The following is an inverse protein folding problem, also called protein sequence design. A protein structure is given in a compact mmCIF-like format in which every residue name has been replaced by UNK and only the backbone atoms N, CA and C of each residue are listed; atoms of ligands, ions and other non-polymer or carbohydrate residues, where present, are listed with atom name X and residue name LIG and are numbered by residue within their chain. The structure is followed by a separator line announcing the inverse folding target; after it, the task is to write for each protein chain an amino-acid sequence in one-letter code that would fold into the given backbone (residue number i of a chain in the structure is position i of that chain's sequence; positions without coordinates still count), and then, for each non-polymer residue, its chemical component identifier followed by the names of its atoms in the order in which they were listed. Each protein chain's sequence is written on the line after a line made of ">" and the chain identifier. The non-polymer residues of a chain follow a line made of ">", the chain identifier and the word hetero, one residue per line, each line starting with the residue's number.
data_IF_187316048409
#
_entry.id   IF_187316048409
#
_cell.length_a   1.000
_cell.length_b   1.000
_cell.length_c   1.000
_cell.angle_alpha   90.00
_cell.angle_beta   90.00
_cell.angle_gamma   90.00
#
_symmetry.space_group_name_H-M   'P 1'
#
loop_
_entity.id
_entity.type
_entity.pdbx_description
1 polymer ?
#
# COMPACT_ATOMS: atom_id res chain seq x y z
N UNK A 1 -2.14 -5.57 6.80
CA UNK A 1 -1.24 -3.90 6.81
C UNK A 1 0.21 -4.14 6.35
N UNK A 2 0.56 -2.90 6.01
CA UNK A 2 2.21 -2.94 5.85
C UNK A 2 3.08 -1.74 5.86
N UNK A 3 4.07 -2.27 6.22
CA UNK A 3 5.00 -0.72 6.21
C UNK A 3 6.03 -0.55 4.46
N UNK A 4 6.27 0.44 4.20
CA UNK A 4 7.12 0.66 2.73
C UNK A 4 8.44 1.54 3.13
N UNK A 5 9.09 1.53 2.68
CA UNK A 5 10.31 2.56 2.58
C UNK A 5 10.51 2.42 1.39
N UNK A 6 11.27 3.87 0.63
CA UNK A 6 11.55 4.16 -0.43
C UNK A 6 13.22 5.40 -0.10
N UNK A 7 14.20 5.13 -0.20
CA UNK A 7 15.00 6.20 -0.51
C UNK A 7 15.33 6.57 -2.01
N UNK A 8 15.71 7.95 -1.94
CA UNK A 8 15.82 8.67 -3.30
C UNK A 8 17.19 9.04 -2.88
N UNK A 9 17.57 9.69 -4.08
CA UNK A 9 18.48 10.60 -4.16
C UNK A 9 18.65 12.24 -4.80
N UNK A 10 19.38 12.42 -4.28
CA UNK A 10 19.31 14.12 -4.57
C UNK A 10 18.56 14.56 -6.21
N UNK A 11 18.63 13.47 -7.19
CA UNK A 11 17.38 13.42 -8.63
C UNK A 11 16.20 13.57 -7.83
N UNK A 12 15.59 12.72 -7.22
CA UNK A 12 14.26 12.76 -6.75
C UNK A 12 13.83 11.65 -7.94
N UNK A 13 14.45 11.33 -8.64
CA UNK A 13 14.00 10.25 -9.50
C UNK A 13 13.88 8.92 -8.58
N UNK A 14 12.55 8.47 -9.37
CA UNK A 14 12.11 6.67 -8.80
C UNK A 14 12.33 5.47 -8.94
N UNK A 15 13.13 5.78 -10.54
CA UNK A 15 13.91 5.01 -11.29
C UNK A 15 15.21 4.98 -10.47
N UNK A 16 15.91 5.25 -10.01
CA UNK A 16 16.85 4.88 -9.48
C UNK A 16 17.05 5.13 -8.15
N UNK A 17 16.23 5.15 -7.31
CA UNK A 17 15.77 4.87 -6.05
C UNK A 17 16.96 4.05 -5.48
N UNK A 18 17.41 4.44 -4.64
CA UNK A 18 18.47 3.47 -3.93
C UNK A 18 18.43 2.38 -2.70
N UNK A 19 16.82 2.48 -2.19
CA UNK A 19 16.82 1.26 -1.56
C UNK A 19 15.06 1.59 -2.03
N UNK A 20 13.99 0.58 -1.77
CA UNK A 20 12.92 0.51 -1.81
C UNK A 20 12.82 -0.78 -0.96
N UNK A 21 11.39 -1.32 -0.40
CA UNK A 21 10.83 -2.15 -0.11
C UNK A 21 9.63 -1.79 0.61
N UNK A 22 9.12 -3.01 0.60
CA UNK A 22 7.64 -3.35 0.86
C UNK A 22 7.14 -4.73 1.71
N UNK A 23 6.66 -4.51 2.81
CA UNK A 23 6.78 -5.76 4.08
C UNK A 23 4.96 -5.60 4.55
N UNK A 24 4.63 -6.70 4.72
CA UNK A 24 3.62 -7.34 6.14
C UNK A 24 4.08 -6.83 7.40
N UNK A 25 3.64 -6.47 8.29
CA UNK A 25 3.77 -5.98 9.57
C UNK A 25 3.39 -6.99 10.09
N UNK A 26 2.30 -7.85 9.81
CA UNK A 26 1.66 -8.80 10.94
C UNK A 26 1.32 -7.98 11.97
N UNK A 27 0.84 -7.25 12.96
CA UNK A 27 0.28 -6.07 13.65
C UNK A 27 1.62 -5.91 14.85
N UNK A 28 2.88 -6.03 14.20
CA UNK A 28 4.25 -5.58 14.59
C UNK A 28 4.71 -4.37 13.92
N UNK A 29 4.19 -3.48 14.01
CA UNK A 29 4.80 -2.36 13.21
C UNK A 29 6.24 -1.71 13.43
N UNK A 30 6.33 -1.27 14.58
CA UNK A 30 7.57 -0.88 15.19
C UNK A 30 8.92 -1.80 14.72
N UNK A 31 8.75 -3.00 15.02
CA UNK A 31 9.66 -4.11 14.80
C UNK A 31 10.00 -3.85 13.09
N UNK A 32 9.33 -4.34 12.59
CA UNK A 32 9.29 -4.13 10.89
C UNK A 32 9.72 -2.71 10.64
N UNK A 33 9.37 -1.34 11.23
CA UNK A 33 9.90 -0.45 10.70
C UNK A 33 11.55 -0.48 11.07
N UNK A 34 12.17 -1.28 12.34
CA UNK A 34 13.06 -0.58 13.21
C UNK A 34 14.11 -1.99 11.92
N UNK A 35 13.75 -2.85 11.60
CA UNK A 35 14.44 -3.83 10.86
C UNK A 35 14.25 -3.08 9.55
N UNK A 36 13.22 -2.24 8.59
CA UNK A 36 13.60 -1.70 7.90
C UNK A 36 14.20 -0.45 7.13
N UNK A 37 14.64 -0.34 8.66
CA UNK A 37 15.79 1.18 9.15
C UNK A 37 17.27 0.62 8.91
N UNK A 38 17.56 -0.92 9.84
CA UNK A 38 18.41 -1.48 9.62
C UNK A 38 19.00 -1.38 7.99
N UNK A 39 18.04 -2.62 7.48
CA UNK A 39 18.48 -2.96 5.99
C UNK A 39 18.70 -1.46 5.15
N UNK A 40 17.77 -0.27 5.54
CA UNK A 40 18.52 0.59 4.61
C UNK A 40 19.54 1.07 4.57
N UNK A 41 19.97 1.20 5.98
CA UNK A 41 21.50 1.87 6.38
C UNK A 41 22.30 0.55 5.73
N UNK A 42 22.09 -0.28 5.68
CA UNK A 42 23.35 -1.66 5.10
C UNK A 42 23.14 -1.63 3.46
N UNK A 43 21.98 -0.97 2.92
CA UNK A 43 22.36 -0.70 1.20
C UNK A 43 23.02 0.62 1.15
N UNK A 44 23.17 1.43 1.89
CA UNK A 44 23.83 2.38 1.90
C UNK A 44 25.43 2.73 2.27
N UNK A 45 25.51 1.50 3.26
CA UNK A 45 27.10 1.64 3.46
C UNK A 45 27.77 1.10 2.33
N UNK A 46 26.57 -0.13 1.70
CA UNK A 46 26.90 -1.24 0.41
C UNK A 46 27.27 -0.05 -0.98
N UNK A 47 26.67 0.85 -0.90
CA UNK A 47 26.69 1.81 -2.21
C UNK A 47 27.85 3.03 -1.82
N UNK A 48 28.52 3.27 -0.38
CA UNK A 48 29.49 4.06 -0.02
C UNK A 48 28.94 5.62 0.64
N UNK A 49 27.65 5.43 1.05
CA UNK A 49 26.73 6.52 0.92
C UNK A 49 26.17 6.97 3.02
N UNK A 50 26.70 5.28 3.70
CA UNK A 50 26.63 4.50 5.22
C UNK A 50 26.13 6.38 6.09
N UNK A 51 27.65 7.29 5.61
CA UNK A 51 27.54 8.13 6.56
C UNK A 51 26.80 9.57 6.25
N UNK A 52 26.26 9.42 5.23
CA UNK A 52 25.34 10.50 4.82
C UNK A 52 24.14 11.39 5.41
N UNK A 53 24.12 12.44 5.31
CA UNK A 53 22.38 12.76 6.18
C UNK A 53 21.51 12.33 5.27
N UNK A 54 20.85 11.79 6.10
CA UNK A 54 19.52 11.74 5.50
C UNK A 54 18.28 12.83 6.08
N UNK A 55 17.31 13.27 4.99
CA UNK A 55 16.00 13.93 5.42
C UNK A 55 15.16 12.60 5.30
N UNK A 56 14.15 12.53 6.54
CA UNK A 56 13.27 11.61 6.75
C UNK A 56 11.83 12.01 7.31
N UNK A 57 11.22 11.46 6.41
CA UNK A 57 9.19 11.84 6.41
C UNK A 57 8.20 11.00 6.35
N UNK A 58 7.58 10.42 7.43
CA UNK A 58 6.59 9.51 7.39
C UNK A 58 4.84 9.97 6.91
N UNK A 59 4.44 9.02 6.06
CA UNK A 59 3.43 8.93 6.07
C UNK A 59 2.28 8.03 6.49
N UNK A 60 1.04 7.74 5.81
CA UNK A 60 0.34 6.56 6.01
C UNK A 60 -0.38 6.12 7.43
N UNK A 61 -1.80 5.74 7.40
CA UNK A 61 -2.55 5.79 8.44
C UNK A 61 -2.14 5.30 9.70
N UNK A 62 -0.79 4.48 9.70
CA UNK A 62 0.07 3.85 11.18
C UNK A 62 1.10 5.05 11.72
N UNK A 63 1.27 5.53 10.42
CA UNK A 63 2.53 6.42 10.86
C UNK A 63 2.58 8.20 11.71
N UNK A 64 1.98 8.44 12.07
CA UNK A 64 2.11 9.80 12.73
C UNK A 64 2.29 9.36 14.23
N UNK A 65 1.63 8.59 15.13
CA UNK A 65 2.37 8.27 16.52
C UNK A 65 3.50 7.73 16.35
N UNK A 66 4.11 7.28 14.96
CA UNK A 66 5.64 6.79 15.00
C UNK A 66 6.28 7.76 14.35
N UNK A 67 6.31 9.32 13.28
CA UNK A 67 6.43 10.15 13.24
C UNK A 67 7.09 11.32 14.52
N UNK A 68 5.82 10.86 15.22
CA UNK A 68 5.88 11.94 16.61
C UNK A 68 6.94 11.49 17.67
N UNK A 69 6.90 9.88 17.47
CA UNK A 69 8.20 9.47 18.42
C UNK A 69 9.39 9.42 18.11
N UNK A 70 9.96 10.03 16.90
CA UNK A 70 10.84 9.73 16.17
C UNK A 70 11.75 11.31 15.95
N UNK A 71 10.47 11.87 16.54
CA UNK A 71 10.72 13.61 15.84
C UNK A 71 11.10 13.84 14.16
N UNK A 72 10.11 13.50 13.43
CA UNK A 72 10.55 13.45 12.34
C UNK A 72 8.91 13.59 11.28
N UNK A 73 9.09 14.87 10.28
CA UNK A 73 7.70 15.31 9.94
C UNK A 73 6.63 14.44 9.52
N UNK A 74 5.34 14.38 9.80
CA UNK A 74 4.61 13.45 9.61
C UNK A 74 3.83 14.08 8.03
N UNK A 75 3.72 13.64 6.90
CA UNK A 75 2.61 14.09 5.65
C UNK A 75 1.67 13.30 5.68
N UNK A 76 0.57 13.86 5.15
CA UNK A 76 -0.51 13.31 5.05
C UNK A 76 -0.64 12.72 4.17
N UNK A 77 -1.12 11.39 3.68
CA UNK A 77 -0.97 10.38 2.58
C UNK A 77 -1.77 11.05 1.40
N UNK A 78 -2.72 11.53 1.45
CA UNK A 78 -3.54 12.65 0.28
C UNK A 78 -2.75 13.31 -0.31
N UNK A 79 -1.90 13.95 0.59
CA UNK A 79 -0.94 15.29 0.42
C UNK A 79 0.39 14.42 -0.68
N UNK A 80 0.93 13.32 -0.08
CA UNK A 80 2.21 13.00 -0.44
C UNK A 80 1.86 11.83 -2.07
N UNK A 81 0.13 11.92 -2.03
CA UNK A 81 0.05 10.46 -2.94
C UNK A 81 0.18 11.73 -4.38
N UNK A 82 -0.88 12.55 -3.89
CA UNK A 82 -1.16 13.42 -4.62
C UNK A 82 -0.03 14.15 -5.53
N UNK A 83 0.86 14.89 -4.66
CA UNK A 83 2.33 15.21 -5.18
C UNK A 83 3.16 14.01 -6.12
N UNK A 84 3.11 13.29 -5.28
CA UNK A 84 3.89 11.91 -6.58
C UNK A 84 3.16 11.71 -7.56
N UNK A 85 2.10 11.45 -7.87
CA UNK A 85 0.94 11.33 -9.41
C UNK A 85 1.14 12.74 -9.84
N UNK A 86 0.98 14.04 -9.71
CA UNK A 86 0.79 14.99 -10.19
C UNK A 86 2.43 15.11 -10.91
N UNK A 87 3.27 15.12 -10.24
CA UNK A 87 5.01 14.86 -10.74
C UNK A 87 5.14 13.69 -11.99
N UNK A 88 4.70 12.46 -11.58
CA UNK A 88 5.06 11.10 -12.69
C UNK A 88 4.03 11.32 -13.45
N UNK A 89 3.03 11.65 -13.13
CA UNK A 89 1.76 11.29 -14.28
C UNK A 89 0.85 12.75 -14.15
N UNK A 90 1.46 13.85 -14.75
CA UNK A 90 0.48 14.63 -14.46
C UNK A 90 -0.58 14.76 -15.61
N UNK A 91 -0.72 13.84 -16.19
CA UNK A 91 -2.01 13.58 -17.26
C UNK A 91 -3.04 13.05 -16.52
N UNK A 92 -2.76 12.72 -15.08
CA UNK A 92 -4.05 11.93 -14.49
C UNK A 92 -4.80 12.63 -14.19
N UNK A 93 -6.46 12.56 -14.21
CA UNK A 93 -7.36 12.88 -13.57
C UNK A 93 -7.86 12.26 -12.37
N UNK A 94 -7.40 11.19 -11.53
CA UNK A 94 -8.00 9.93 -11.27
C UNK A 94 -6.85 9.61 -10.04
N UNK A 95 -6.69 9.27 -8.91
CA UNK A 95 -6.09 8.16 -7.98
C UNK A 95 -7.13 7.07 -7.91
N UNK A 96 -6.87 5.97 -7.74
CA UNK A 96 -7.40 4.81 -7.06
C UNK A 96 -6.51 4.19 -6.40
N UNK A 97 -6.69 4.22 -4.71
CA UNK A 97 -5.94 3.97 -3.67
C UNK A 97 -6.74 2.38 -3.29
N UNK A 98 -6.14 1.23 -3.40
CA UNK A 98 -6.63 0.25 -3.05
C UNK A 98 -6.10 -0.93 -1.35
N UNK A 99 -6.14 -0.12 -0.70
CA UNK A 99 -5.44 -0.39 0.79
C UNK A 99 -5.91 -1.92 1.41
N UNK A 100 -4.89 -2.33 2.41
CA UNK A 100 -5.39 -3.19 3.10
C UNK A 100 -6.98 -3.13 3.48
N UNK A 101 -7.11 -2.20 3.79
CA UNK A 101 -8.23 -1.96 5.07
C UNK A 101 -9.90 -1.05 4.66
N UNK A 102 -8.55 -0.05 3.73
CA UNK A 102 -9.68 1.09 2.87
C UNK A 102 -9.04 1.17 1.83
N UNK A 103 -10.40 1.72 0.71
CA UNK A 103 -10.32 2.18 -0.88
C UNK A 103 -10.60 4.03 -0.64
N UNK A 104 -9.90 4.12 -1.70
CA UNK A 104 -9.80 5.74 -1.92
C UNK A 104 -10.09 6.06 -2.86
N UNK A 105 -10.62 6.91 -3.75
CA UNK A 105 -10.58 8.01 -4.85
C UNK A 105 -10.45 9.20 -4.97
N UNK A 106 -9.17 10.07 -5.19
CA UNK A 106 -9.24 11.19 -5.02
C UNK A 106 -9.12 11.64 -7.03
N UNK A 107 -9.86 12.57 -6.97
CA UNK A 107 -9.93 13.45 -8.09
C UNK A 107 -9.48 14.38 -8.06
N UNK A 108 -8.36 14.68 -8.93
CA UNK A 108 -6.92 15.71 -8.65
C UNK A 108 -7.95 16.97 -9.29
N UNK A 109 -8.85 16.84 -10.17
CA UNK A 109 -9.39 18.57 -11.22
C UNK A 109 -10.52 18.04 -11.09
N UNK A 110 -11.28 19.57 -10.99
CA UNK A 110 -10.51 20.78 -11.26
C UNK A 110 -9.80 21.19 -9.62
N UNK A 111 -10.35 20.98 -8.57
CA UNK A 111 -10.07 20.80 -7.37
C UNK A 111 -9.78 19.42 -6.77
N UNK A 112 -8.96 19.19 -6.21
CA UNK A 112 -8.45 18.17 -5.35
C UNK A 112 -9.50 17.54 -4.23
N UNK A 113 -10.43 16.33 -4.64
CA UNK A 113 -11.26 15.76 -3.72
C UNK A 113 -11.64 14.25 -3.97
N UNK A 114 -11.19 14.26 -2.14
CA UNK A 114 -11.14 12.31 -1.81
C UNK A 114 -12.65 11.51 -1.43
N UNK A 115 -12.66 10.75 -1.76
CA UNK A 115 -14.26 9.95 -1.28
C UNK A 115 -12.90 8.50 -0.79
N UNK A 116 -13.71 8.11 0.27
CA UNK A 116 -13.52 6.93 1.02
C UNK A 116 -14.32 6.20 1.72
N UNK A 117 -13.75 4.62 1.46
CA UNK A 117 -14.37 3.70 1.97
C UNK A 117 -13.82 3.21 3.00
N UNK A 118 -13.90 3.41 4.53
CA UNK A 118 -12.73 2.76 5.19
C UNK A 118 -13.86 1.64 6.48
N UNK A 119 -15.01 1.54 5.64
CA UNK A 119 -16.38 0.91 6.99
C UNK A 119 -16.29 -0.68 6.10
N UNK A 120 -16.03 -0.82 4.86
CA UNK A 120 -16.44 -1.84 4.47
C UNK A 120 -15.60 -2.60 3.65
N UNK A 121 -15.22 -3.94 3.83
CA UNK A 121 -13.67 -4.41 3.03
C UNK A 121 -14.26 -5.18 2.04
N UNK A 122 -15.79 -4.63 1.12
CA UNK A 122 -15.35 -4.88 0.09
C UNK A 122 -14.84 -3.76 -0.84
N UNK A 123 -13.76 -4.33 -1.76
CA UNK A 123 -13.22 -3.62 -2.32
C UNK A 123 -11.52 -3.07 -1.89
N UNK A 124 -11.42 -3.89 -0.75
CA UNK A 124 -9.92 -3.52 -0.10
C UNK A 124 -9.12 -5.00 -0.60
N UNK A 125 -7.77 -5.01 0.35
CA UNK A 125 -7.53 -6.28 0.31
C UNK A 125 -7.51 -6.95 1.93
N UNK A 126 -8.33 -6.65 2.34
CA UNK A 126 -8.85 -7.88 3.65
C UNK A 126 -9.78 -8.35 2.43
N UNK A 127 -10.70 -8.27 1.92
CA UNK A 127 -11.66 -9.11 1.32
C UNK A 127 -10.64 -10.52 0.16
N UNK A 128 -9.60 -9.37 -0.36
CA UNK A 128 -8.92 -10.24 -0.99
C UNK A 128 -8.10 -11.38 -0.47
N UNK A 129 -7.92 -11.01 1.22
CA UNK A 129 -7.45 -12.12 1.70
C UNK A 129 -8.41 -12.93 2.27
N UNK A 130 -9.16 -12.74 2.89
CA UNK A 130 -10.46 -13.33 3.07
C UNK A 130 -10.84 -14.70 2.05
N UNK A 131 -10.63 -13.85 0.87
CA UNK A 131 -11.00 -15.49 -0.40
C UNK A 131 -10.07 -16.35 -0.16
N UNK A 132 -9.00 -15.28 -0.36
CA UNK A 132 -7.55 -16.39 -0.56
C UNK A 132 -7.69 -17.72 0.60
N UNK A 133 -7.78 -17.23 1.90
CA UNK A 133 -7.82 -18.21 3.12
C UNK A 133 -9.00 -18.74 2.48
N UNK A 134 -10.48 -18.63 2.33
CA UNK A 134 -11.32 -19.86 1.75
C UNK A 134 -10.89 -20.79 0.80
N UNK A 135 -10.38 -20.23 -0.40
CA UNK A 135 -9.73 -21.45 -1.16
C UNK A 135 -8.37 -21.56 -0.53
N UNK A 136 -7.91 -22.21 0.52
CA UNK A 136 -6.45 -22.61 0.83
C UNK A 136 -5.35 -21.76 0.07
N UNK A 137 -5.22 -20.23 -0.38
CA UNK A 137 -4.25 -20.15 -0.89
C UNK A 137 -3.59 -18.27 -0.48
N UNK A 138 -3.19 -17.53 -0.98
CA UNK A 138 -2.62 -16.21 -1.35
C UNK A 138 -2.94 -15.28 -2.03
N UNK A 139 -2.77 -13.86 -1.91
CA UNK A 139 -3.60 -13.15 -2.97
C UNK A 139 -2.95 -13.62 -4.14
N UNK A 140 -1.10 -13.95 -4.33
CA UNK A 140 -0.90 -14.39 -5.38
C UNK A 140 -1.07 -15.58 -5.98
N UNK A 141 -1.81 -16.68 -5.27
CA UNK A 141 -2.51 -17.91 -5.82
C UNK A 141 -3.55 -17.83 -6.41
N UNK A 142 -4.46 -16.56 -5.49
CA UNK A 142 -6.13 -15.93 -6.04
C UNK A 142 -5.40 -15.90 -7.28
N UNK A 143 -4.52 -15.17 -7.86
CA UNK A 143 -3.84 -13.88 -8.82
C UNK A 143 -3.62 -15.43 -10.36
N UNK A 144 -2.87 -16.57 -9.75
CA UNK A 144 -2.31 -17.52 -10.56
C UNK A 144 -3.40 -18.38 -11.22
N UNK A 145 -3.96 -18.71 -9.66
CA UNK A 145 -5.79 -19.49 -10.49
C UNK A 145 -6.96 -18.83 -11.33
N UNK A 146 -6.55 -17.61 -11.03
CA UNK A 146 -7.70 -16.13 -12.39
C UNK A 146 -7.18 -16.61 -13.69
N UNK A 147 -6.14 -16.33 -13.76
CA UNK A 147 -5.55 -16.60 -15.41
C UNK A 147 -5.84 -17.98 -16.06
N UNK A 148 -6.21 -18.66 -15.02
CA UNK A 148 -6.66 -20.72 -15.91
C UNK A 148 -8.18 -20.80 -15.82
N UNK A 149 -8.85 -19.98 -15.45
CA UNK A 149 -10.42 -19.53 -15.99
C UNK A 149 -11.34 -20.29 -16.66
N UNK A 150 -11.71 -21.07 -16.54
CA UNK A 150 -12.93 -21.33 -17.42
C UNK A 150 -14.46 -21.12 -17.74
N UNK A 151 -15.12 -20.83 -16.62
CA UNK A 151 -16.07 -20.62 -16.35
C UNK A 151 -16.39 -19.32 -15.28
N UNK A 152 -17.33 -18.02 -15.70
CA UNK A 152 -17.02 -16.75 -15.11
C UNK A 152 -18.81 -17.00 -14.07
N UNK A 153 -19.25 -17.50 -12.76
CA UNK A 153 -19.71 -17.16 -11.94
C UNK A 153 -19.97 -15.93 -11.66
N UNK A 154 -21.80 -15.27 -11.79
CA UNK A 154 -21.92 -13.95 -11.18
C UNK A 154 -21.67 -14.02 -9.51
N UNK A 155 -21.19 -13.41 -9.11
CA UNK A 155 -21.24 -13.21 -7.92
C UNK A 155 -21.79 -11.91 -7.21
N UNK A 156 -22.78 -12.11 -6.42
CA UNK A 156 -24.20 -11.02 -6.12
C UNK A 156 -22.76 -9.77 -5.65
N UNK A 157 -23.21 -8.87 -5.91
CA UNK A 157 -22.37 -7.25 -5.69
C UNK A 157 -22.76 -6.92 -4.48
N UNK A 158 -22.88 -7.24 -3.20
CA UNK A 158 -23.46 -7.35 -2.10
C UNK A 158 -21.97 -6.93 -1.66
N UNK A 159 -22.17 -7.39 0.46
CA UNK A 159 -20.95 -6.47 1.12
C UNK A 159 -20.14 -8.16 0.81
N UNK A 160 -18.56 -7.82 0.82
CA UNK A 160 -18.26 -8.93 0.81
C UNK A 160 -18.04 -10.42 2.36
N UNK A 161 -19.30 -10.20 2.80
CA UNK A 161 -19.43 -11.36 3.56
C UNK A 161 -20.42 -11.89 3.28
N UNK A 162 -21.45 -11.65 2.17
CA UNK A 162 -22.53 -12.56 1.62
C UNK A 162 -21.40 -12.95 0.24
N UNK A 163 -20.56 -12.29 -0.02
CA UNK A 163 -19.72 -12.70 -1.53
C UNK A 163 -19.22 -13.81 -1.14
N UNK A 164 -18.81 -14.01 0.38
CA UNK A 164 -18.29 -15.60 0.71
C UNK A 164 -19.32 -16.62 0.19
N UNK A 165 -20.98 -16.42 0.94
CA UNK A 165 -21.78 -16.91 0.95
C UNK A 165 -22.22 -18.04 -0.95
N UNK A 166 -21.91 -16.95 -1.84
CA UNK A 166 -22.01 -17.10 -3.42
C UNK A 166 -20.81 -18.04 -3.65
N UNK A 167 -19.68 -18.35 -2.88
CA UNK A 167 -18.22 -18.62 -3.09
C UNK A 167 -18.41 -20.21 -2.82
N UNK A 168 -18.78 -20.31 -1.65
CA UNK A 168 -18.21 -21.56 -1.00
C UNK A 168 -19.27 -22.72 -1.51
N UNK A 169 -20.34 -22.40 -2.48
CA UNK A 169 -20.96 -23.57 -2.78
C UNK A 169 -20.39 -24.33 -4.36
N UNK A 170 -19.37 -23.25 -4.62
CA UNK A 170 -19.11 -23.81 -5.93
C UNK A 170 -17.11 -24.04 -5.84
N UNK A 171 -16.59 -24.44 -4.03
CA UNK A 171 -15.61 -24.86 -3.84
C UNK A 171 -16.28 -26.65 -3.98
#
# INVERSE_FOLDING_TARGET
>A
TTVKAVVLDQSDALADALFSDYRRHHANVRATVAGLLADIHQELEKLGRGDEPIRLAITGSGGLALADSLDVPFVQEVIAETEAIDKEYPQADVIIELGGEDAKITYLKPTPEQRMNGSCAGGTGAFIDQMATLLDTDAAGLNEMATQYETLYPIASRCGVFAKTDLQPLI
#
